data_IF_082251567513
#
_entry.id   IF_082251567513
#
_cell.length_a   1.000
_cell.length_b   1.000
_cell.length_c   1.000
_cell.angle_alpha   90.00
_cell.angle_beta   90.00
_cell.angle_gamma   90.00
#
_symmetry.space_group_name_H-M   'P 1'
#
loop_
_entity.id
_entity.type
_entity.pdbx_description
1 polymer ?
#
# COMPACT_ATOMS: atom_id res chain seq x y z
N UNK A 1 -56.22 56.39 -13.25
CA UNK A 1 -56.68 55.99 -12.44
C UNK A 1 -57.05 54.86 -12.34
N UNK A 2 -58.15 54.53 -12.48
CA UNK A 2 -58.90 52.84 -12.33
C UNK A 2 -58.43 52.25 -12.97
N UNK A 3 -57.99 52.57 -14.79
CA UNK A 3 -57.16 51.75 -15.20
C UNK A 3 -56.03 51.20 -15.02
N UNK A 4 -55.18 52.16 -13.93
CA UNK A 4 -54.13 51.76 -13.98
C UNK A 4 -53.87 51.10 -12.49
N UNK A 5 -54.71 51.23 -11.80
CA UNK A 5 -55.38 50.31 -10.62
C UNK A 5 -55.03 48.79 -11.05
N UNK A 6 -56.80 48.96 -11.49
CA UNK A 6 -56.75 47.20 -12.56
C UNK A 6 -55.84 46.99 -13.04
N UNK A 7 -54.84 47.68 -13.95
CA UNK A 7 -53.79 46.90 -14.45
C UNK A 7 -52.41 46.54 -12.98
N UNK A 8 -52.67 47.39 -12.18
CA UNK A 8 -51.65 47.02 -11.15
C UNK A 8 -52.08 45.58 -10.78
N UNK A 9 -53.32 45.56 -10.14
CA UNK A 9 -54.18 44.67 -9.34
C UNK A 9 -53.68 42.96 -10.57
N UNK A 10 -54.09 43.02 -11.51
CA UNK A 10 -53.75 42.07 -12.77
C UNK A 10 -52.26 41.69 -12.81
N UNK A 11 -51.48 42.64 -12.44
CA UNK A 11 -49.82 42.54 -12.73
C UNK A 11 -49.65 41.86 -11.20
N UNK A 12 -50.10 42.66 -9.80
CA UNK A 12 -49.70 41.41 -8.55
C UNK A 12 -50.37 39.97 -8.42
N UNK A 13 -51.47 39.85 -8.91
CA UNK A 13 -52.25 38.66 -9.56
C UNK A 13 -51.22 37.67 -10.16
N UNK A 14 -50.57 37.67 -11.08
CA UNK A 14 -49.83 37.34 -12.34
C UNK A 14 -48.16 37.02 -11.39
N UNK A 15 -48.00 37.92 -10.79
CA UNK A 15 -46.91 37.82 -9.76
C UNK A 15 -47.23 36.96 -9.28
N UNK A 16 -47.96 37.00 -7.79
CA UNK A 16 -48.46 36.00 -6.91
C UNK A 16 -48.07 34.82 -7.38
N UNK A 17 -49.26 34.55 -8.42
CA UNK A 17 -49.21 32.78 -8.97
C UNK A 17 -47.30 32.24 -9.82
N UNK A 18 -46.96 33.33 -9.80
CA UNK A 18 -45.82 33.13 -10.21
C UNK A 18 -44.93 32.64 -8.86
N UNK A 19 -44.97 33.66 -7.75
CA UNK A 19 -44.08 33.09 -6.92
C UNK A 19 -44.97 32.23 -6.24
N UNK A 20 -45.74 31.31 -5.77
CA UNK A 20 -46.45 30.82 -5.47
C UNK A 20 -45.41 29.57 -6.06
N UNK A 21 -45.67 29.52 -7.47
CA UNK A 21 -45.55 28.58 -8.47
C UNK A 21 -43.97 27.82 -7.96
N UNK A 22 -42.81 29.59 -8.08
CA UNK A 22 -41.66 29.18 -7.52
C UNK A 22 -41.32 28.83 -6.22
N UNK A 23 -42.03 28.94 -5.24
CA UNK A 23 -41.71 28.34 -3.78
C UNK A 23 -42.14 26.83 -3.33
N UNK A 24 -43.34 26.29 -4.39
CA UNK A 24 -43.05 24.86 -4.71
C UNK A 24 -42.16 24.28 -5.05
N UNK A 25 -42.13 25.07 -6.40
CA UNK A 25 -40.27 24.10 -7.06
C UNK A 25 -39.40 24.00 -5.55
N UNK A 26 -38.90 25.61 -4.69
CA UNK A 26 -38.26 25.83 -3.59
C UNK A 26 -38.41 24.37 -2.79
N UNK A 27 -39.35 24.52 -2.49
CA UNK A 27 -39.91 23.66 -1.43
C UNK A 27 -39.59 22.01 -2.12
N UNK A 28 -39.78 21.57 -3.43
CA UNK A 28 -39.40 20.34 -3.47
C UNK A 28 -38.24 20.12 -3.59
N UNK A 29 -36.99 21.09 -4.18
CA UNK A 29 -35.47 21.34 -4.29
C UNK A 29 -34.85 21.20 -3.05
N UNK A 30 -35.38 21.56 -1.99
CA UNK A 30 -35.20 21.46 -0.37
C UNK A 30 -35.42 20.17 0.09
N UNK A 31 -36.31 19.72 0.01
CA UNK A 31 -36.81 18.15 0.36
C UNK A 31 -35.69 17.37 -0.28
N UNK A 32 -35.65 17.03 -1.85
CA UNK A 32 -34.38 16.35 -2.27
C UNK A 32 -33.60 16.53 -1.92
N UNK A 33 -32.58 18.15 -1.65
CA UNK A 33 -31.60 18.58 -1.09
C UNK A 33 -31.29 17.86 0.59
N UNK A 34 -32.43 17.61 1.34
CA UNK A 34 -31.88 17.10 2.73
C UNK A 34 -31.97 15.71 2.80
N UNK A 35 -32.93 14.57 1.47
CA UNK A 35 -32.61 13.53 1.22
C UNK A 35 -31.05 13.10 0.92
N UNK A 36 -30.60 14.22 -0.30
CA UNK A 36 -29.10 13.68 -0.30
C UNK A 36 -28.37 13.89 0.57
N UNK A 37 -28.29 14.86 1.35
CA UNK A 37 -28.10 15.06 2.84
C UNK A 37 -27.56 14.09 3.55
N UNK A 38 -28.95 13.13 3.91
CA UNK A 38 -29.04 12.13 4.50
C UNK A 38 -28.21 11.14 4.14
N UNK A 39 -28.32 10.86 2.72
CA UNK A 39 -27.40 9.60 2.10
C UNK A 39 -25.44 10.19 2.13
N UNK A 40 -25.40 11.37 1.61
CA UNK A 40 -24.08 11.72 2.00
C UNK A 40 -23.80 11.57 3.59
N UNK A 41 -24.60 11.85 4.37
CA UNK A 41 -23.97 11.55 6.00
C UNK A 41 -23.75 10.19 6.26
N UNK A 42 -24.56 9.50 5.53
CA UNK A 42 -24.48 7.64 6.15
C UNK A 42 -23.28 7.38 5.43
N UNK A 43 -22.89 7.82 4.10
CA UNK A 43 -21.66 7.32 3.35
C UNK A 43 -20.73 8.11 4.21
N UNK A 44 -20.54 9.30 4.49
CA UNK A 44 -19.19 9.60 5.37
C UNK A 44 -19.38 8.95 6.80
N UNK A 45 -20.28 8.07 7.67
CA UNK A 45 -19.78 7.13 8.57
C UNK A 45 -19.20 6.16 8.20
N UNK A 46 -19.70 5.73 7.04
CA UNK A 46 -19.20 4.25 6.39
C UNK A 46 -17.72 4.15 5.80
N UNK A 47 -17.36 5.45 5.25
CA UNK A 47 -15.82 6.21 4.85
C UNK A 47 -14.96 6.33 6.22
N UNK A 48 -15.50 6.91 7.10
CA UNK A 48 -15.06 7.15 8.75
C UNK A 48 -14.54 5.28 9.27
N UNK A 49 -15.96 4.78 9.43
CA UNK A 49 -15.38 3.44 9.98
C UNK A 49 -14.13 2.68 8.87
N UNK A 50 -14.00 3.10 7.18
CA UNK A 50 -13.02 2.33 6.55
C UNK A 50 -12.28 3.01 7.20
N UNK A 51 -11.97 4.07 7.07
CA UNK A 51 -10.29 4.77 7.69
C UNK A 51 -10.13 4.40 9.09
N UNK A 52 -10.93 4.33 9.95
CA UNK A 52 -10.50 3.65 11.08
C UNK A 52 -10.11 2.27 11.08
N UNK A 53 -10.85 1.28 10.67
CA UNK A 53 -10.47 0.35 10.40
C UNK A 53 -9.08 -0.14 9.42
N UNK A 54 -8.88 0.62 8.96
CA UNK A 54 -7.37 1.00 7.92
C UNK A 54 -6.45 1.11 9.01
N UNK A 55 -6.56 2.05 10.15
CA UNK A 55 -5.47 2.56 10.81
C UNK A 55 -5.21 1.40 11.70
N UNK A 56 -6.20 0.37 12.11
CA UNK A 56 -6.23 -0.57 12.74
C UNK A 56 -5.00 -1.77 12.42
N UNK A 57 -5.30 -1.43 10.73
CA UNK A 57 -4.78 -2.65 9.95
C UNK A 57 -3.10 -2.11 9.54
N UNK A 58 -2.88 -1.03 9.87
CA UNK A 58 -1.90 -0.26 9.65
C UNK A 58 -0.93 -0.88 10.75
N UNK A 59 -1.25 -0.28 11.75
CA UNK A 59 -0.78 -0.86 13.38
C UNK A 59 -0.28 -2.20 13.44
N UNK A 60 -1.08 -3.12 13.08
CA UNK A 60 -0.99 -5.02 12.63
C UNK A 60 0.40 -4.48 12.11
N UNK A 61 0.26 -4.15 10.73
CA UNK A 61 1.36 -4.35 9.45
C UNK A 61 2.66 -3.81 10.47
N UNK A 62 2.81 -2.87 10.92
CA UNK A 62 3.95 -2.11 11.73
C UNK A 62 4.46 -3.27 12.80
N UNK A 63 3.45 -3.90 13.31
CA UNK A 63 3.89 -5.10 14.25
C UNK A 63 4.34 -6.34 13.23
N UNK A 64 3.80 -6.64 12.84
CA UNK A 64 3.85 -7.80 11.76
C UNK A 64 5.45 -7.66 11.11
N UNK A 65 5.78 -6.47 10.68
CA UNK A 65 7.18 -5.99 10.09
C UNK A 65 8.00 -5.94 11.31
N UNK A 66 7.90 -5.63 12.27
CA UNK A 66 8.82 -5.46 13.07
C UNK A 66 9.01 -6.87 13.35
N UNK A 67 8.23 -8.11 13.61
CA UNK A 67 8.17 -9.21 13.84
C UNK A 67 9.00 -9.99 12.43
N UNK A 68 9.03 -9.85 11.50
CA UNK A 68 9.74 -10.07 10.88
C UNK A 68 11.13 -9.93 10.32
N UNK A 69 11.41 -8.08 10.85
CA UNK A 69 12.54 -7.37 11.06
C UNK A 69 13.85 -8.67 11.68
N UNK A 70 12.78 -8.83 13.24
CA UNK A 70 13.81 -10.05 14.17
C UNK A 70 13.92 -11.30 13.75
N UNK A 71 12.84 -11.95 13.14
CA UNK A 71 13.29 -13.52 12.35
C UNK A 71 14.33 -13.03 11.29
N UNK A 72 14.32 -12.19 10.61
CA UNK A 72 15.22 -12.15 9.45
C UNK A 72 16.65 -11.69 10.23
N UNK A 73 16.87 -11.10 11.30
CA UNK A 73 18.06 -10.54 12.16
C UNK A 73 18.38 -11.99 12.59
N UNK A 74 17.70 -12.71 13.23
CA UNK A 74 17.91 -13.60 13.93
C UNK A 74 18.71 -15.16 12.62
N UNK A 75 17.86 -15.25 11.52
CA UNK A 75 18.35 -15.48 10.43
C UNK A 75 19.79 -15.52 9.74
N UNK A 76 20.03 -13.98 9.70
CA UNK A 76 21.26 -13.43 9.42
C UNK A 76 22.45 -14.28 10.63
N UNK A 77 22.40 -14.14 11.47
CA UNK A 77 22.53 -14.42 12.58
C UNK A 77 23.38 -16.40 12.94
N UNK A 78 22.33 -16.86 12.50
CA UNK A 78 22.34 -18.16 12.10
C UNK A 78 23.42 -18.14 10.94
N UNK A 79 23.20 -17.97 9.92
CA UNK A 79 23.81 -17.89 8.73
C UNK A 79 25.19 -17.36 8.87
N UNK A 80 25.80 -16.47 9.59
CA UNK A 80 27.11 -16.15 9.92
C UNK A 80 27.68 -17.18 11.01
N UNK A 81 26.55 -17.55 12.09
CA UNK A 81 27.31 -19.15 13.08
C UNK A 81 27.81 -20.18 12.18
N UNK A 82 26.87 -20.65 10.98
CA UNK A 82 27.03 -21.60 10.32
C UNK A 82 28.15 -21.36 9.11
N UNK A 83 28.83 -20.10 8.95
CA UNK A 83 30.11 -20.00 8.05
C UNK A 83 31.06 -19.91 8.74
N UNK A 84 31.00 -19.70 10.08
CA UNK A 84 31.61 -20.32 11.44
C UNK A 84 32.33 -21.75 11.57
N UNK A 85 31.12 -21.94 11.96
CA UNK A 85 31.16 -23.57 11.62
C UNK A 85 31.63 -24.21 10.53
N UNK A 86 31.77 -23.86 9.08
CA UNK A 86 32.13 -24.57 8.04
C UNK A 86 33.48 -24.16 8.04
N UNK A 87 34.08 -23.32 8.39
CA UNK A 87 35.34 -22.77 8.51
C UNK A 87 36.39 -23.68 9.55
N UNK A 88 35.80 -23.93 10.74
CA UNK A 88 36.08 -24.73 11.94
C UNK A 88 36.19 -26.73 11.27
N UNK A 89 35.37 -27.10 10.26
CA UNK A 89 35.25 -27.73 10.04
C UNK A 89 36.45 -28.01 8.81
N UNK A 90 36.42 -27.06 8.11
CA UNK A 90 37.62 -26.97 7.04
C UNK A 90 39.22 -26.73 7.65
N UNK A 91 39.33 -26.09 8.87
CA UNK A 91 40.32 -26.71 9.25
C UNK A 91 40.71 -27.64 10.28
N UNK A 92 39.76 -28.59 10.27
CA UNK A 92 39.67 -29.80 11.06
C UNK A 92 40.07 -30.54 10.05
N UNK A 93 39.16 -30.36 9.24
CA UNK A 93 39.74 -31.77 7.62
C UNK A 93 40.69 -31.51 7.39
N UNK A 94 41.84 -30.27 7.14
CA UNK A 94 43.15 -30.18 7.01
C UNK A 94 43.79 -30.76 7.90
N UNK A 95 44.41 -30.70 9.40
CA UNK A 95 44.44 -31.47 9.97
C UNK A 95 44.43 -33.10 9.69
N UNK A 96 43.39 -33.39 9.15
CA UNK A 96 43.65 -34.83 9.31
C UNK A 96 43.98 -35.15 7.83
N UNK A 97 43.65 -34.08 7.13
CA UNK A 97 44.66 -34.37 5.57
C UNK A 97 46.17 -34.75 5.51
N UNK A 98 46.60 -33.69 6.84
CA UNK A 98 48.34 -34.07 7.51
C UNK A 98 48.17 -35.13 8.07
N UNK A 99 47.47 -35.48 8.85
CA UNK A 99 47.59 -36.94 9.72
C UNK A 99 48.18 -37.82 8.35
N UNK A 100 46.71 -38.23 7.39
CA UNK A 100 46.98 -39.12 6.41
C UNK A 100 48.34 -39.26 5.78
N UNK A 101 48.30 -37.65 5.60
CA UNK A 101 50.10 -37.74 4.68
C UNK A 101 51.36 -38.26 5.45
N UNK A 102 51.17 -38.25 6.59
CA UNK A 102 52.11 -38.67 7.71
C UNK A 102 51.64 -40.38 7.48
N UNK A 103 50.36 -40.96 7.79
CA UNK A 103 50.62 -41.85 7.82
C UNK A 103 51.04 -42.54 6.01
N UNK A 104 50.60 -41.92 5.01
CA UNK A 104 51.24 -42.54 3.79
C UNK A 104 52.82 -42.69 3.70
N UNK A 105 53.11 -41.57 4.58
CA UNK A 105 54.95 -41.46 4.36
C UNK A 105 55.29 -42.89 5.16
N UNK A 106 54.70 -43.54 6.42
CA UNK A 106 55.16 -44.53 7.29
C UNK A 106 54.58 -45.30 6.68
N UNK A 107 53.97 -45.81 5.78
CA UNK A 107 53.23 -46.70 4.71
C UNK A 107 54.87 -46.84 4.08
N UNK A 108 54.87 -45.87 3.15
CA UNK A 108 55.97 -45.93 2.14
C UNK A 108 57.74 -46.06 2.74
N UNK A 109 57.81 -45.84 4.30
CA UNK A 109 59.12 -46.26 4.58
C UNK A 109 59.00 -47.31 4.78
N UNK A 110 58.16 -48.20 5.65
CA UNK A 110 57.50 -49.31 6.21
C UNK A 110 58.32 -50.83 4.92
N UNK A 111 57.30 -50.00 3.35
CA UNK A 111 57.37 -50.76 2.22
C UNK A 111 59.12 -51.14 1.95
N UNK A 112 59.96 -49.75 2.01
CA UNK A 112 61.34 -49.88 1.70
C UNK A 112 61.92 -50.19 2.86
N UNK A 113 61.68 -50.66 4.04
CA UNK A 113 62.25 -51.41 5.05
C UNK A 113 62.08 -52.59 4.64
N UNK A 114 61.12 -52.89 4.34
CA UNK A 114 60.27 -54.61 4.78
C UNK A 114 61.15 -55.02 3.20
N UNK A 115 61.13 -54.14 2.13
CA UNK A 115 62.21 -54.38 1.17
C UNK A 115 63.39 -55.06 1.29
N UNK A 116 64.42 -54.04 1.97
CA UNK A 116 65.70 -54.39 2.31
C UNK A 116 65.92 -55.24 3.14
N UNK A 117 64.74 -56.00 4.10
CA UNK A 117 64.62 -56.90 4.87
C UNK A 117 64.47 -58.35 4.42
N UNK A 118 63.89 -58.07 3.06
CA UNK A 118 63.71 -59.32 2.14
C UNK A 118 64.65 -59.51 1.53
N UNK A 119 65.76 -58.31 1.26
CA UNK A 119 67.07 -58.56 0.19
C UNK A 119 68.27 -59.23 1.44
N UNK A 120 68.02 -58.69 2.45
CA UNK A 120 69.01 -59.41 3.76
C UNK A 120 68.74 -61.10 3.76
N UNK A 121 67.30 -61.04 4.10
CA UNK A 121 67.09 -62.18 4.18
C UNK A 121 67.34 -63.42 3.12
N UNK A 122 67.52 -63.01 1.75
CA UNK A 122 67.47 -63.52 0.24
C UNK A 122 69.34 -63.99 0.12
N UNK A 123 69.42 -63.00 0.81
CA UNK A 123 71.17 -63.23 1.50
C UNK A 123 71.87 -64.07 2.39
N UNK A 124 71.16 -64.33 3.60
CA UNK A 124 71.53 -65.27 4.64
C UNK A 124 71.07 -66.77 4.02
N UNK A 125 70.65 -67.00 2.76
CA UNK A 125 70.07 -68.47 2.64
C UNK A 125 69.15 -68.90 3.27
N UNK A 126 69.65 -70.42 3.49
CA UNK A 126 68.47 -71.26 4.17
C UNK A 126 67.73 -71.06 5.44
N UNK A 127 69.21 -69.84 6.47
CA UNK A 127 68.82 -69.67 7.70
C UNK A 127 67.87 -68.44 7.45
N UNK A 128 67.78 -67.57 6.23
CA UNK A 128 66.64 -66.80 6.18
C UNK A 128 65.33 -66.59 5.76
N UNK A 129 65.12 -67.99 5.72
CA UNK A 129 63.49 -68.28 4.76
C UNK A 129 62.23 -67.60 5.34
N UNK A 130 62.65 -68.05 7.02
CA UNK A 130 61.27 -67.22 7.94
C UNK A 130 61.27 -65.86 7.84
N UNK A 131 62.61 -65.21 7.96
CA UNK A 131 62.14 -63.94 7.83
C UNK A 131 62.19 -63.21 6.61
N UNK A 132 62.12 -64.27 5.36
CA UNK A 132 61.92 -63.51 4.04
C UNK A 132 60.38 -63.79 4.08
N UNK A 133 59.69 -64.47 4.69
CA UNK A 133 58.25 -65.07 4.96
C UNK A 133 57.88 -63.79 4.88
N UNK A 134 58.28 -62.93 7.13
CA UNK A 134 57.62 -61.99 7.54
C UNK A 134 58.07 -60.53 6.83
N UNK A 135 58.96 -60.50 6.33
CA UNK A 135 59.49 -59.33 5.37
C UNK A 135 58.25 -59.27 4.44
N UNK A 136 57.92 -60.27 3.73
CA UNK A 136 56.81 -60.25 2.59
C UNK A 136 55.37 -59.75 3.32
N UNK A 137 54.92 -60.66 4.34
CA UNK A 137 53.79 -60.02 4.66
C UNK A 137 54.16 -58.73 5.63
N UNK A 138 54.85 -58.22 5.91
CA UNK A 138 55.08 -56.76 6.63
C UNK A 138 55.11 -55.63 5.29
N UNK A 139 55.58 -56.00 4.16
CA UNK A 139 55.54 -55.62 2.70
C UNK A 139 54.04 -55.54 2.13
N UNK A 140 53.58 -56.37 2.30
CA UNK A 140 51.89 -56.37 1.97
C UNK A 140 51.26 -55.44 2.84
N UNK A 141 51.39 -55.59 4.10
CA UNK A 141 50.45 -54.55 5.20
C UNK A 141 51.07 -52.97 4.63
N UNK A 142 52.28 -52.58 4.78
CA UNK A 142 52.23 -51.40 4.04
C UNK A 142 51.99 -51.21 2.84
N UNK A 143 51.65 -52.29 1.97
CA UNK A 143 51.01 -51.85 0.63
C UNK A 143 49.45 -51.26 0.88
N UNK A 144 48.78 -52.08 1.55
CA UNK A 144 47.76 -51.84 1.99
C UNK A 144 47.42 -50.72 2.80
N UNK A 145 48.18 -50.63 3.62
CA UNK A 145 48.05 -49.27 4.51
C UNK A 145 48.11 -48.28 3.68
N UNK A 146 48.96 -47.99 2.48
CA UNK A 146 48.83 -46.77 1.54
C UNK A 146 47.60 -46.40 1.02
N UNK A 147 47.25 -47.86 0.52
CA UNK A 147 45.75 -47.90 -0.44
C UNK A 147 44.90 -47.69 0.78
N UNK A 148 44.91 -47.96 1.76
CA UNK A 148 43.81 -47.19 2.88
C UNK A 148 43.81 -45.70 2.71
N UNK A 149 45.41 -45.34 3.42
CA UNK A 149 45.53 -43.98 3.36
C UNK A 149 44.99 -42.86 1.99
N UNK A 150 45.32 -43.52 0.91
CA UNK A 150 44.48 -43.01 -0.61
C UNK A 150 43.07 -42.68 -0.88
N UNK A 151 42.62 -43.73 0.02
CA UNK A 151 41.12 -43.78 -0.20
C UNK A 151 40.85 -42.99 1.17
N UNK A 152 41.37 -42.56 2.14
CA UNK A 152 41.16 -42.02 2.50
C UNK A 152 41.35 -40.43 2.75
N UNK A 153 42.29 -39.76 2.15
CA UNK A 153 42.45 -38.75 1.39
C UNK A 153 41.56 -38.33 0.26
N UNK A 154 41.07 -38.99 -0.47
CA UNK A 154 40.17 -38.81 -1.40
C UNK A 154 38.33 -38.68 -0.31
N UNK A 155 38.14 -39.02 0.51
CA UNK A 155 37.12 -38.91 1.57
C UNK A 155 37.02 -37.52 2.42
N UNK A 156 38.46 -37.34 2.35
CA UNK A 156 38.62 -36.02 3.00
C UNK A 156 38.69 -34.70 2.05
N UNK A 157 39.26 -35.28 1.04
CA UNK A 157 39.20 -34.15 -0.45
C UNK A 157 37.30 -33.82 -0.42
N UNK A 158 37.12 -34.40 -0.63
CA UNK A 158 35.26 -34.44 -0.53
C UNK A 158 35.01 -33.74 0.09
N UNK A 159 35.05 -33.93 1.62
CA UNK A 159 34.65 -33.25 3.25
C UNK A 159 35.07 -31.60 2.73
N UNK A 160 36.25 -31.57 2.18
CA UNK A 160 36.41 -30.27 2.11
C UNK A 160 36.00 -29.53 0.73
N UNK A 161 35.58 -30.13 0.07
CA UNK A 161 34.58 -29.86 -0.79
C UNK A 161 33.39 -29.18 -0.93
N UNK A 162 32.65 -29.92 0.14
CA UNK A 162 31.81 -29.98 0.50
C UNK A 162 31.30 -28.84 1.92
N UNK A 163 32.54 -29.02 2.53
CA UNK A 163 32.38 -27.75 3.62
C UNK A 163 32.71 -26.47 2.76
N UNK A 164 33.49 -25.76 1.74
CA UNK A 164 33.50 -24.70 1.11
C UNK A 164 32.28 -24.16 0.43
N UNK A 165 31.38 -25.67 -0.08
CA UNK A 165 30.15 -25.58 -0.93
C UNK A 165 29.33 -24.98 0.64
N UNK A 166 29.38 -25.78 1.67
CA UNK A 166 28.48 -24.97 2.34
C UNK A 166 28.63 -23.59 3.01
N UNK A 167 29.45 -23.12 2.87
CA UNK A 167 30.01 -22.26 3.57
C UNK A 167 29.74 -20.64 2.61
N UNK A 168 30.04 -21.19 0.68
CA UNK A 168 29.13 -20.57 0.11
C UNK A 168 28.13 -19.98 -0.09
N UNK A 169 27.02 -21.42 0.51
CA UNK A 169 25.73 -21.31 0.54
C UNK A 169 24.99 -20.39 1.58
N UNK A 170 25.89 -20.88 3.26
CA UNK A 170 25.40 -19.51 4.34
C UNK A 170 25.64 -18.37 3.94
N UNK A 171 27.12 -17.77 2.80
CA UNK A 171 27.28 -16.32 2.49
C UNK A 171 26.66 -15.75 1.90
N UNK A 172 25.73 -16.91 0.67
CA UNK A 172 24.36 -16.26 0.20
C UNK A 172 23.39 -16.03 0.93
N UNK A 173 22.98 -16.34 2.18
CA UNK A 173 21.96 -16.33 2.47
C UNK A 173 22.32 -15.04 3.35
N UNK A 174 23.68 -14.82 4.36
CA UNK A 174 23.62 -13.43 4.91
C UNK A 174 22.92 -12.15 3.68
N UNK A 175 23.76 -12.41 2.52
CA UNK A 175 23.17 -11.69 1.66
C UNK A 175 21.70 -11.27 0.95
N UNK A 176 20.92 -12.40 0.68
CA UNK A 176 19.75 -12.45 0.98
C UNK A 176 18.90 -12.11 2.28
N UNK A 177 19.38 -12.16 3.62
CA UNK A 177 18.94 -11.84 4.03
C UNK A 177 19.00 -10.20 4.98
N UNK A 178 20.32 -9.48 4.02
CA UNK A 178 20.71 -7.83 4.13
C UNK A 178 19.76 -7.33 3.29
N UNK A 179 19.56 -7.81 2.26
CA UNK A 179 18.13 -7.58 1.29
C UNK A 179 17.31 -7.30 1.53
N UNK A 180 16.57 -8.96 2.40
CA UNK A 180 15.38 -8.94 3.36
C UNK A 180 15.54 -7.77 3.96
N UNK A 181 16.26 -7.44 5.03
CA UNK A 181 16.41 -6.37 5.96
C UNK A 181 16.02 -5.32 5.45
N UNK A 182 16.77 -4.78 3.96
CA UNK A 182 17.02 -3.24 3.24
C UNK A 182 14.77 -3.02 2.89
N UNK A 183 14.65 -4.10 2.12
CA UNK A 183 12.88 -4.40 2.02
C UNK A 183 11.77 -4.08 2.94
N UNK A 184 12.40 -4.74 3.91
CA UNK A 184 11.45 -5.02 5.46
C UNK A 184 11.68 -2.99 6.11
N UNK A 185 12.55 -2.50 6.14
CA UNK A 185 12.91 -0.99 6.20
C UNK A 185 12.03 -0.50 5.71
N UNK A 186 11.87 -0.60 4.13
CA UNK A 186 11.27 0.42 3.07
C UNK A 186 9.60 -0.01 3.40
N UNK A 187 9.36 -0.97 3.79
CA UNK A 187 7.97 -1.43 4.24
C UNK A 187 7.37 -0.70 5.22
N UNK A 188 8.09 -0.45 6.37
CA UNK A 188 8.14 0.08 7.10
C UNK A 188 7.86 1.62 7.29
N UNK A 189 8.66 2.18 5.98
CA UNK A 189 8.59 3.75 6.05
C UNK A 189 7.44 3.72 5.48
N UNK A 190 6.68 3.14 4.18
CA UNK A 190 5.44 3.38 3.88
C UNK A 190 4.09 3.13 4.53
N UNK A 191 4.25 1.82 5.34
CA UNK A 191 3.36 2.03 6.40
C UNK A 191 2.95 3.30 7.14
N UNK A 192 4.47 3.89 7.58
CA UNK A 192 4.24 5.11 8.35
C UNK A 192 3.85 6.29 7.19
N UNK A 193 4.13 6.51 6.33
CA UNK A 193 3.21 7.31 5.12
C UNK A 193 2.08 6.87 4.93
N UNK A 194 1.76 5.43 5.10
CA UNK A 194 0.10 5.44 4.79
C UNK A 194 -0.77 5.95 6.50
N UNK A 195 -0.15 5.52 7.68
CA UNK A 195 -0.49 6.01 8.96
C UNK A 195 -0.72 7.23 8.82
N UNK A 196 0.03 8.55 8.33
CA UNK A 196 0.03 9.75 8.44
C UNK A 196 -1.21 10.66 7.10
N UNK A 197 -1.11 9.65 5.90
CA UNK A 197 -2.36 9.54 5.14
C UNK A 197 -3.77 9.51 6.02
N UNK A 198 -3.35 8.55 6.16
CA UNK A 198 -5.22 7.85 7.08
C UNK A 198 -5.49 9.16 8.53
N UNK A 199 -4.55 9.52 8.73
CA UNK A 199 -5.02 10.91 9.90
C UNK A 199 -5.07 12.12 9.16
N UNK A 200 -4.81 12.45 7.77
CA UNK A 200 -5.22 13.53 7.29
C UNK A 200 -6.36 13.19 6.37
N UNK A 201 -6.77 12.01 6.11
CA UNK A 201 -8.14 11.50 5.92
C UNK A 201 -9.22 11.73 6.81
N UNK A 202 -8.92 11.58 8.27
CA UNK A 202 -9.85 11.49 9.05
C UNK A 202 -10.26 13.25 9.77
N UNK A 203 -9.00 13.83 9.19
CA UNK A 203 -8.98 15.07 9.41
C UNK A 203 -10.19 15.99 8.41
N UNK A 204 -9.73 15.65 7.37
CA UNK A 204 -10.46 16.06 5.79
C UNK A 204 -11.78 15.74 5.82
N UNK A 205 -12.94 14.29 6.66
CA UNK A 205 -13.71 13.80 6.88
C UNK A 205 -14.28 14.71 7.87
N UNK A 206 -13.76 14.94 8.45
CA UNK A 206 -14.25 16.03 9.99
C UNK A 206 -14.80 17.34 9.46
N UNK A 207 -14.08 17.65 8.51
CA UNK A 207 -13.96 19.24 8.02
C UNK A 207 -15.72 18.95 7.17
N UNK A 208 -15.36 17.66 5.96
CA UNK A 208 -16.51 17.61 5.17
C UNK A 208 -18.03 17.27 5.86
N UNK A 209 -18.32 16.63 7.39
CA UNK A 209 -19.07 16.73 8.15
C UNK A 209 -20.03 17.74 8.96
N UNK A 210 -18.45 18.61 9.13
CA UNK A 210 -18.42 20.06 9.33
C UNK A 210 -19.58 20.88 8.46
N UNK A 211 -19.36 20.68 7.07
CA UNK A 211 -19.85 21.45 5.59
C UNK A 211 -20.77 20.68 5.40
N UNK A 212 -21.29 19.35 5.67
CA UNK A 212 -22.81 18.88 6.00
C UNK A 212 -23.72 19.28 6.59
N UNK A 213 -22.92 19.16 7.78
CA UNK A 213 -24.10 19.90 9.06
C UNK A 213 -24.87 21.36 8.94
N UNK A 214 -23.67 22.24 7.87
CA UNK A 214 -23.98 23.10 7.65
C UNK A 214 -25.17 23.57 6.52
N UNK A 215 -25.03 22.67 5.59
CA UNK A 215 -25.80 22.58 4.12
C UNK A 215 -27.09 21.72 5.24
N UNK A 216 -27.11 21.19 5.80
CA UNK A 216 -28.62 20.83 6.35
C UNK A 216 -29.14 22.07 7.31
N UNK A 217 -28.78 23.06 7.82
CA UNK A 217 -29.04 24.00 8.35
C UNK A 217 -29.82 24.85 7.27
N UNK A 218 -28.49 25.03 6.72
CA UNK A 218 -29.38 26.25 5.49
C UNK A 218 -30.15 25.37 4.50
N UNK A 219 -30.87 24.15 4.30
CA UNK A 219 -31.46 23.24 3.70
C UNK A 219 -32.71 23.60 4.54
N UNK A 220 -32.81 23.47 5.80
CA UNK A 220 -34.06 23.81 6.88
C UNK A 220 -34.33 25.14 7.07
N UNK A 221 -33.46 26.02 6.76
CA UNK A 221 -33.80 27.69 6.59
C UNK A 221 -34.45 27.69 5.10
N UNK A 222 -33.85 27.14 4.25
CA UNK A 222 -34.58 27.52 2.90
C UNK A 222 -36.12 27.33 2.96
N UNK A 223 -36.30 25.72 3.54
CA UNK A 223 -37.90 25.30 3.28
C UNK A 223 -38.37 26.61 4.59
N UNK A 224 -37.80 26.89 5.49
CA UNK A 224 -38.76 27.90 6.34
C UNK A 224 -39.04 29.27 5.12
N UNK A 225 -38.17 29.67 4.88
CA UNK A 225 -38.13 31.35 4.07
C UNK A 225 -38.81 30.59 2.82
N UNK A 226 -39.06 29.43 2.07
CA UNK A 226 -40.33 29.30 1.71
C UNK A 226 -41.72 28.95 1.87
N UNK A 227 -41.81 28.48 2.97
CA UNK A 227 -43.00 29.03 3.85
C UNK A 227 -43.47 29.78 3.80
N UNK A 228 -42.53 31.01 4.57
CA UNK A 228 -42.63 32.49 4.78
C UNK A 228 -43.24 33.27 3.79
N UNK A 229 -42.22 32.80 2.07
CA UNK A 229 -42.75 33.41 1.31
C UNK A 229 -43.92 32.79 0.50
N UNK A 230 -44.57 31.76 0.49
CA UNK A 230 -45.91 31.35 0.29
C UNK A 230 -47.00 31.68 1.01
N UNK A 231 -46.83 32.71 2.39
CA UNK A 231 -47.62 33.49 3.27
C UNK A 231 -47.94 34.84 2.50
N UNK A 232 -46.56 35.61 2.43
CA UNK A 232 -46.80 36.29 1.80
C UNK A 232 -46.92 36.43 0.26
N UNK A 233 -47.00 35.66 -0.71
CA UNK A 233 -47.80 35.45 -1.80
C UNK A 233 -49.35 35.22 -1.81
N UNK A 234 -49.46 34.66 -0.74
CA UNK A 234 -50.82 34.18 -0.62
C UNK A 234 -52.05 35.75 0.04
N UNK A 235 -50.74 36.48 0.81
CA UNK A 235 -51.59 37.77 1.10
C UNK A 235 -51.60 38.85 -0.33
N UNK A 236 -50.86 38.94 -0.69
CA UNK A 236 -50.34 39.43 -2.08
C UNK A 236 -51.62 39.38 -3.41
N UNK A 237 -52.01 37.99 -2.98
CA UNK A 237 -52.88 37.54 -4.36
C UNK A 237 -54.45 38.26 -3.77
N UNK A 238 -54.18 37.72 -2.45
CA UNK A 238 -55.85 38.24 -1.66
C UNK A 238 -56.18 39.95 -2.26
N UNK A 239 -55.05 40.72 -1.66
CA UNK A 239 -54.87 41.92 -1.89
C UNK A 239 -55.00 42.06 -3.55
N UNK A 240 -54.75 42.07 -4.56
CA UNK A 240 -54.63 41.85 -6.07
C UNK A 240 -56.05 41.47 -6.23
N UNK A 241 -56.51 40.67 -6.12
CA UNK A 241 -58.00 40.43 -5.99
C UNK A 241 -59.01 41.71 -5.58
N UNK A 242 -58.44 42.06 -4.41
CA UNK A 242 -59.58 42.82 -3.90
C UNK A 242 -59.63 44.39 -4.80
N UNK A 243 -58.14 45.08 -5.30
CA UNK A 243 -58.10 45.86 -6.13
C UNK A 243 -58.75 45.76 -7.31
N UNK A 244 -58.66 44.82 -8.19
CA UNK A 244 -59.27 44.61 -9.18
C UNK A 244 -60.80 44.22 -9.07
N UNK A 245 -61.53 43.62 -8.08
CA UNK A 245 -62.54 43.96 -7.68
C UNK A 245 -63.14 45.48 -7.24
N UNK A 246 -62.79 45.85 -6.65
CA UNK A 246 -63.03 47.52 -6.38
C UNK A 246 -62.89 48.34 -7.70
N UNK A 247 -61.56 48.29 -8.52
CA UNK A 247 -61.77 48.72 -9.89
C UNK A 247 -62.85 48.39 -10.66
N UNK A 248 -63.31 47.00 -10.86
CA UNK A 248 -64.00 46.65 -11.47
C UNK A 248 -65.62 47.00 -11.09
N UNK A 249 -65.84 47.09 -9.59
CA UNK A 249 -67.40 47.84 -9.26
C UNK A 249 -67.61 49.12 -9.57
N UNK A 250 -66.71 49.92 -10.35
CA UNK A 250 -66.53 51.02 -10.80
C UNK A 250 -66.53 51.17 -12.67
N UNK A 251 -67.28 52.20 -13.07
CA UNK A 251 -67.84 52.16 -14.65
C UNK A 251 -66.70 53.40 -15.02
N UNK A 252 -65.78 52.80 -16.10
CA UNK A 252 -64.59 53.73 -16.92
C UNK A 252 -64.51 53.45 -18.26
N UNK A 253 -64.06 54.19 -18.82
CA UNK A 253 -63.49 53.76 -20.08
C UNK A 253 -62.35 52.58 -20.26
N UNK A 254 -62.24 51.83 -21.14
CA UNK A 254 -61.52 50.75 -21.31
C UNK A 254 -61.62 49.55 -20.31
N UNK A 255 -62.81 49.58 -19.34
CA UNK A 255 -62.54 48.29 -18.16
C UNK A 255 -62.63 47.56 -18.95
N UNK A 256 -62.56 46.54 -20.13
CA UNK A 256 -62.51 45.49 -20.57
C UNK A 256 -61.23 44.98 -21.41
N UNK A 257 -60.77 45.83 -21.09
CA UNK A 257 -59.35 46.06 -22.82
C UNK A 257 -57.75 45.89 -21.22
N UNK A 258 -58.17 46.21 -20.29
CA UNK A 258 -57.17 45.98 -19.50
C UNK A 258 -56.49 44.93 -19.06
N UNK A 259 -55.49 44.91 -19.74
CA UNK A 259 -54.51 43.60 -19.28
C UNK A 259 -53.10 43.71 -18.15
N UNK A 260 -52.85 42.71 -17.29
CA UNK A 260 -51.49 42.78 -16.77
C UNK A 260 -50.56 43.10 -17.42
N UNK A 261 -48.93 43.81 -16.93
CA UNK A 261 -48.41 44.48 -16.99
C UNK A 261 -47.13 42.85 -17.51
N UNK A 262 -46.47 42.67 -18.81
CA UNK A 262 -45.59 41.66 -18.81
C UNK A 262 -44.57 42.17 -17.63
N UNK A 263 -44.02 40.97 -16.75
CA UNK A 263 -43.16 40.97 -15.40
C UNK A 263 -42.53 39.73 -16.28
N UNK A 264 -41.79 40.07 -17.23
CA UNK A 264 -40.21 38.98 -17.12
C UNK A 264 -39.80 38.64 -15.66
N UNK A 265 -40.32 37.83 -15.46
CA UNK A 265 -39.68 36.80 -14.11
C UNK A 265 -38.69 35.39 -14.64
N UNK A 266 -37.60 36.40 -15.45
CA UNK A 266 -36.91 35.05 -15.88
C UNK A 266 -36.01 35.61 -16.47
N UNK A 267 -34.66 36.14 -16.10
CA UNK A 267 -33.54 36.15 -16.93
C UNK A 267 -32.33 36.96 -16.05
N UNK A 268 -32.14 36.38 -14.52
CA UNK A 268 -31.13 36.26 -13.79
C UNK A 268 -30.33 35.17 -14.11
N UNK A 269 -30.74 34.04 -14.36
CA UNK A 269 -29.90 33.18 -14.84
C UNK A 269 -28.81 32.51 -15.85
N UNK A 270 -28.56 34.14 -16.25
CA UNK A 270 -27.66 34.33 -17.11
C UNK A 270 -26.37 34.72 -16.35
N UNK A 271 -26.01 34.88 -15.33
CA UNK A 271 -25.15 35.76 -14.44
C UNK A 271 -24.54 34.81 -13.69
N UNK A 272 -25.31 33.84 -13.34
CA UNK A 272 -24.59 32.55 -12.35
C UNK A 272 -24.23 31.74 -12.80
N UNK A 273 -24.15 31.28 -14.02
CA UNK A 273 -23.15 30.41 -14.93
C UNK A 273 -22.59 31.28 -15.21
N UNK A 274 -21.87 32.22 -15.39
CA UNK A 274 -20.52 32.93 -15.69
C UNK A 274 -19.94 33.60 -14.61
N UNK A 275 -19.93 33.04 -13.36
CA UNK A 275 -19.10 33.34 -12.19
C UNK A 275 -18.55 31.67 -11.73
N UNK A 276 -19.07 31.07 -12.27
CA UNK A 276 -19.02 29.96 -11.73
C UNK A 276 -17.51 29.37 -12.90
N UNK A 277 -17.10 30.05 -13.95
CA UNK A 277 -16.26 29.80 -14.84
C UNK A 277 -14.85 30.77 -14.40
N UNK A 278 -14.95 31.50 -13.48
CA UNK A 278 -13.42 31.85 -13.04
C UNK A 278 -12.73 31.00 -12.35
N UNK A 279 -12.17 29.94 -13.06
CA UNK A 279 -11.15 28.80 -12.65
C UNK A 279 -10.47 29.45 -11.19
N UNK A 280 -10.38 28.42 -10.03
CA UNK A 280 -9.15 28.93 -9.41
C UNK A 280 -8.07 27.93 -10.29
N UNK A 281 -7.08 28.25 -10.78
CA UNK A 281 -5.58 27.90 -11.35
C UNK A 281 -4.95 28.09 -10.32
N UNK A 282 -4.27 26.79 -9.90
CA UNK A 282 -3.64 26.02 -9.15
C UNK A 282 -2.48 26.63 -9.13
N UNK A 283 -1.83 27.30 -8.26
CA UNK A 283 -0.60 27.63 -8.54
C UNK A 283 0.63 26.21 -8.61
N UNK A 284 0.73 25.95 -9.67
CA UNK A 284 2.04 25.17 -9.95
C UNK A 284 3.42 25.46 -9.08
N UNK A 285 3.92 24.72 -7.91
CA UNK A 285 4.92 24.87 -7.44
C UNK A 285 5.37 23.70 -8.20
N UNK A 286 6.44 23.98 -9.19
CA UNK A 286 7.74 23.47 -10.25
C UNK A 286 8.64 22.65 -8.76
N UNK A 287 8.03 21.33 -9.00
CA UNK A 287 8.91 20.26 -8.33
C UNK A 287 9.50 19.77 -9.88
N UNK A 288 10.85 19.56 -9.91
CA UNK A 288 11.19 18.79 -10.56
C UNK A 288 11.57 17.42 -10.69
N UNK A 289 10.39 16.91 -11.47
CA UNK A 289 10.10 15.30 -12.03
C UNK A 289 12.32 15.25 -13.16
N UNK A 290 12.40 14.59 -12.05
CA UNK A 290 13.52 13.69 -12.61
C UNK A 290 13.16 12.60 -12.94
N UNK A 291 12.44 12.39 -15.02
CA UNK A 291 12.48 11.33 -15.29
C UNK A 291 13.06 10.04 -15.34
N UNK A 292 13.15 9.09 -14.60
CA UNK A 292 13.69 7.72 -14.79
C UNK A 292 12.78 6.62 -15.62
N UNK A 293 13.38 6.53 -17.30
CA UNK A 293 12.79 5.44 -18.25
C UNK A 293 12.81 4.49 -17.33
N UNK A 294 12.03 3.86 -16.70
CA UNK A 294 11.54 2.45 -16.51
C UNK A 294 10.60 1.71 -18.19
N UNK A 295 11.18 0.73 -17.84
CA UNK A 295 10.92 -0.23 -19.48
C UNK A 295 9.82 -0.33 -18.53
N UNK A 296 8.48 -0.33 -18.95
CA UNK A 296 7.44 -1.44 -18.62
C UNK A 296 6.93 -2.08 -20.23
N UNK A 297 7.57 -3.28 -19.61
CA UNK A 297 7.15 -4.76 -20.47
C UNK A 297 7.44 -6.04 -19.65
N UNK A 298 6.73 -6.21 -18.65
CA UNK A 298 7.17 -8.13 -18.21
C UNK A 298 5.99 -7.94 -16.82
N UNK A 299 4.60 -7.42 -16.85
CA UNK A 299 3.28 -8.48 -16.36
C UNK A 299 2.47 -9.32 -17.02
N UNK A 300 2.49 -10.07 -17.57
CA UNK A 300 1.54 -10.96 -17.81
C UNK A 300 2.14 -12.23 -18.26
N UNK A 301 1.69 -12.55 -16.67
CA UNK A 301 1.31 -14.38 -16.41
C UNK A 301 2.27 -14.71 -14.74
N UNK A 302 1.26 -14.67 -14.18
CA UNK A 302 1.08 -15.51 -13.17
C UNK A 302 -0.11 -15.81 -12.63
#
# INVERSE_FOLDING_TARGET
>A
MLVENKTNGLTLDKSSNVLLANVDKLNLSSNEAAASLEETAAALEEVTSNVRNNTQNIAQMAKLSSEVTASANQGEKLANETTVAMDEINNQVNLINEAIGVIDNIAFQTNILSLNAAVEAATAGEAGKGFAVVAGEVRNLASRSAEAAKEIKAIVENATSKANQGKSIATNMIEGYKELNQNISQTISLISDIQNASKEQLLGIEQINDAVTQLDRQTQQNAMIASQTHDVALITDEISKLIVSDADSKEFVGKHDVKAKNVNVGTTNKQIHEVEKKTVTPTKKDTKVVSSKSNDDEWESF
#
